data_IF_109071398498
#
_entry.id   IF_109071398498
#
_cell.length_a   1.000
_cell.length_b   1.000
_cell.length_c   1.000
_cell.angle_alpha   90.00
_cell.angle_beta   90.00
_cell.angle_gamma   90.00
#
_symmetry.space_group_name_H-M   'P 1'
#
loop_
_entity.id
_entity.type
_entity.pdbx_description
1 polymer ?
#
# COMPACT_ATOMS: atom_id res chain seq x y z
N UNK A 1 -12.78 -1.75 3.71
CA UNK A 1 -12.12 -0.43 3.28
C UNK A 1 -11.72 -0.15 1.93
N UNK A 2 -11.01 -1.21 1.17
CA UNK A 2 -10.44 -0.48 -0.13
C UNK A 2 -12.03 -1.25 -1.37
N UNK A 3 -12.43 -1.92 -1.22
CA UNK A 3 -13.95 -2.09 -1.72
C UNK A 3 -14.84 -1.32 -1.59
N UNK A 4 -14.66 -0.35 -0.68
CA UNK A 4 -15.95 1.48 -0.81
C UNK A 4 -14.83 2.12 -1.53
N UNK A 5 -13.90 2.27 -1.24
CA UNK A 5 -12.71 3.79 -2.18
C UNK A 5 -12.63 2.66 -3.58
N UNK A 6 -12.83 1.39 -3.89
CA UNK A 6 -13.17 0.70 -5.23
C UNK A 6 -14.34 1.06 -5.96
N UNK A 7 -15.28 1.17 -5.14
CA UNK A 7 -16.86 1.16 -5.48
C UNK A 7 -16.67 2.76 -5.54
N UNK A 8 -16.27 4.07 -5.08
CA UNK A 8 -16.49 4.85 -5.04
C UNK A 8 -15.49 5.37 -6.38
N UNK A 9 -14.70 4.57 -7.00
CA UNK A 9 -13.64 4.76 -8.14
C UNK A 9 -14.19 4.09 -9.31
N UNK A 10 -15.37 3.53 -9.38
CA UNK A 10 -15.86 2.43 -10.36
C UNK A 10 -15.82 3.33 -11.77
N UNK A 11 -16.14 4.37 -12.50
CA UNK A 11 -16.68 4.66 -13.43
C UNK A 11 -14.85 5.07 -13.97
N UNK A 12 -13.60 4.97 -13.24
CA UNK A 12 -12.22 5.50 -13.34
C UNK A 12 -11.32 4.14 -13.66
N UNK A 13 -11.93 3.40 -13.13
CA UNK A 13 -11.72 1.95 -13.38
C UNK A 13 -12.01 1.47 -14.62
N UNK A 14 -13.71 1.53 -14.81
CA UNK A 14 -14.22 1.34 -15.51
C UNK A 14 -13.65 2.35 -17.24
N UNK A 15 -12.78 3.38 -16.98
CA UNK A 15 -12.55 4.19 -17.98
C UNK A 15 -11.18 3.55 -18.31
N UNK A 16 -10.25 2.58 -17.71
CA UNK A 16 -9.25 1.99 -18.27
C UNK A 16 -8.36 1.98 -17.36
N UNK A 17 -8.64 2.75 -15.95
CA UNK A 17 -7.52 2.60 -14.96
C UNK A 17 -7.05 1.30 -14.06
N UNK A 18 -5.90 0.86 -13.63
CA UNK A 18 -5.55 -0.23 -12.72
C UNK A 18 -6.09 0.34 -11.14
N UNK A 19 -6.43 -0.78 -11.14
CA UNK A 19 -6.61 -0.61 -9.21
C UNK A 19 -6.32 -0.87 -8.54
N UNK A 20 -4.50 -0.99 -9.00
CA UNK A 20 -3.56 -0.91 -7.77
C UNK A 20 -2.59 0.35 -7.81
N UNK A 21 -1.93 0.32 -9.21
CA UNK A 21 -1.30 1.88 -9.41
C UNK A 21 -2.25 2.82 -9.98
N UNK A 22 -3.36 2.85 -10.09
CA UNK A 22 -4.36 3.90 -10.32
C UNK A 22 -3.52 4.70 -11.44
N UNK A 23 -2.48 4.01 -12.21
CA UNK A 23 -2.15 4.79 -13.84
C UNK A 23 -3.52 4.31 -15.05
N UNK A 24 -3.40 4.82 -16.05
CA UNK A 24 -4.46 4.15 -17.26
C UNK A 24 -3.22 3.09 -17.54
N UNK A 25 -4.17 1.73 -17.84
CA UNK A 25 -3.66 0.45 -18.31
C UNK A 25 -2.47 0.31 -18.76
N UNK A 26 -2.51 0.96 -20.00
CA UNK A 26 -1.49 1.26 -21.45
C UNK A 26 -0.19 2.03 -20.62
N UNK A 27 -0.33 2.40 -18.93
CA UNK A 27 0.92 2.78 -18.63
C UNK A 27 1.30 1.88 -17.03
N UNK A 28 0.25 1.17 -17.18
CA UNK A 28 0.19 0.21 -15.77
C UNK A 28 1.79 -0.33 -15.52
N UNK A 29 2.71 0.32 -14.18
CA UNK A 29 3.75 -0.14 -13.92
C UNK A 29 3.54 -0.98 -13.00
N UNK A 30 2.36 -2.17 -12.61
CA UNK A 30 3.04 -3.30 -11.43
C UNK A 30 3.32 -4.27 -11.85
N UNK A 31 3.75 -4.64 -13.29
CA UNK A 31 4.40 -6.16 -13.81
C UNK A 31 6.08 -5.53 -13.31
N UNK A 32 6.26 -4.28 -14.03
CA UNK A 32 7.81 -4.24 -13.61
C UNK A 32 7.78 -3.78 -12.18
N UNK A 33 7.02 -3.52 -11.41
CA UNK A 33 7.27 -3.45 -9.82
C UNK A 33 7.97 -4.51 -9.26
N UNK A 34 6.48 -5.95 -9.74
CA UNK A 34 6.62 -6.96 -9.42
C UNK A 34 7.55 -7.94 -9.75
N UNK A 35 8.25 -7.60 -11.38
CA UNK A 35 9.58 -7.99 -11.40
C UNK A 35 10.88 -7.35 -10.53
N UNK A 36 10.82 -6.29 -10.16
CA UNK A 36 11.36 -5.76 -8.57
C UNK A 36 11.82 -7.05 -7.89
N UNK A 37 10.52 -7.52 -6.92
CA UNK A 37 10.65 -8.43 -6.22
C UNK A 37 11.31 -9.81 -6.13
N UNK A 38 11.35 -10.28 -7.37
CA UNK A 38 12.88 -10.80 -8.01
C UNK A 38 14.20 -10.74 -7.33
N UNK A 39 14.39 -9.38 -7.01
CA UNK A 39 15.82 -8.80 -6.23
C UNK A 39 15.99 -8.87 -5.22
N UNK A 40 14.52 -8.50 -4.67
CA UNK A 40 14.73 -8.22 -3.34
C UNK A 40 15.03 -9.78 -2.23
N UNK A 41 15.68 -9.48 -1.77
CA UNK A 41 15.90 -10.32 -0.53
C UNK A 41 14.64 -10.34 0.73
N UNK A 42 13.37 -10.84 1.17
CA UNK A 42 13.43 -11.16 1.86
C UNK A 42 13.47 -9.43 3.24
N UNK A 43 12.65 -8.89 3.19
CA UNK A 43 12.46 -7.64 4.29
C UNK A 43 13.12 -8.49 5.58
N UNK A 44 13.90 -7.70 6.40
CA UNK A 44 14.46 -7.99 7.55
C UNK A 44 13.02 -7.95 8.38
N UNK A 45 12.21 -7.00 8.30
CA UNK A 45 11.20 -6.76 8.63
C UNK A 45 10.16 -6.56 8.58
N UNK A 46 8.52 -7.06 9.31
CA UNK A 46 7.28 -6.62 8.60
C UNK A 46 7.32 -4.88 8.14
N UNK A 47 6.22 -4.37 6.79
CA UNK A 47 6.52 -3.13 6.95
C UNK A 47 5.12 -2.85 6.51
N UNK A 48 4.44 -2.20 7.36
CA UNK A 48 2.79 -1.62 7.46
C UNK A 48 3.01 -0.38 6.56
N UNK A 49 2.52 -0.15 5.38
CA UNK A 49 1.96 1.16 4.88
C UNK A 49 0.76 1.11 4.78
N UNK A 50 0.44 2.23 6.13
CA UNK A 50 -0.97 3.07 6.68
C UNK A 50 -1.11 4.21 5.09
N UNK A 51 -2.16 4.05 4.51
CA UNK A 51 -2.57 5.09 3.34
C UNK A 51 -3.86 5.86 3.71
N UNK A 52 -4.00 6.78 3.67
CA UNK A 52 -5.22 7.93 3.46
C UNK A 52 -6.30 7.48 2.28
N UNK A 53 -7.53 7.01 2.46
CA UNK A 53 -8.29 6.69 1.46
C UNK A 53 -8.68 7.47 0.69
N UNK A 54 -8.09 8.83 0.52
CA UNK A 54 -8.03 9.99 -0.43
C UNK A 54 -6.89 9.76 -1.11
N UNK A 55 -5.78 9.24 -0.39
CA UNK A 55 -4.49 9.15 -1.34
C UNK A 55 -4.36 7.84 -2.01
N UNK A 56 -5.18 6.94 -1.18
CA UNK A 56 -5.04 5.58 -2.13
C UNK A 56 -5.30 5.02 -3.74
N UNK A 57 -5.99 6.11 -4.40
CA UNK A 57 -6.52 6.24 -5.38
C UNK A 57 -5.31 7.09 -6.24
N UNK A 58 -4.80 7.59 -5.84
CA UNK A 58 -3.89 8.53 -6.25
C UNK A 58 -2.37 7.86 -7.02
N UNK A 59 -2.41 8.31 -8.73
CA UNK A 59 -1.31 7.50 -8.60
C UNK A 59 0.40 7.88 -8.19
N UNK A 60 -0.25 8.83 -8.24
CA UNK A 60 1.36 9.34 -7.45
C UNK A 60 2.26 9.01 -5.97
N UNK A 61 0.82 8.23 -5.52
CA UNK A 61 1.58 7.77 -3.96
C UNK A 61 1.81 5.97 -4.31
N UNK A 62 2.78 6.16 -4.45
CA UNK A 62 3.73 4.44 -4.91
C UNK A 62 3.84 3.92 -3.72
N UNK A 63 3.35 4.24 -2.49
CA UNK A 63 3.71 3.36 -1.30
C UNK A 63 2.91 2.26 -1.01
N UNK A 64 1.70 2.22 -1.63
CA UNK A 64 0.57 1.30 -1.68
C UNK A 64 1.13 -0.03 -3.18
N UNK A 65 2.39 0.44 -3.47
CA UNK A 65 2.89 -0.82 -4.24
C UNK A 65 3.73 -1.53 -3.33
N UNK A 66 4.30 -1.24 -2.74
CA UNK A 66 4.95 -1.85 -2.00
C UNK A 66 4.68 -3.82 -1.35
N UNK A 67 3.39 -3.88 -1.46
CA UNK A 67 3.18 -5.01 -1.57
C UNK A 67 3.24 -5.95 -2.47
N UNK A 68 3.21 -5.39 -3.53
CA UNK A 68 3.65 -5.93 -5.11
C UNK A 68 4.98 -6.48 -5.34
N UNK A 69 5.62 -5.78 -4.40
CA UNK A 69 7.25 -6.22 -4.24
C UNK A 69 7.67 -7.26 -3.02
N UNK A 70 7.12 -6.68 -1.99
CA UNK A 70 7.18 -7.65 -0.98
C UNK A 70 5.84 -8.51 -0.10
N UNK A 71 5.11 -9.51 -0.85
CA UNK A 71 3.75 -10.02 -0.35
C UNK A 71 3.55 -10.14 0.73
N UNK A 72 4.52 -10.47 1.28
CA UNK A 72 5.62 -11.51 2.17
C UNK A 72 5.16 -10.76 3.63
N UNK A 73 6.14 -10.10 3.55
CA UNK A 73 6.95 -8.91 4.31
C UNK A 73 5.80 -7.48 4.23
N UNK A 74 4.94 -7.11 3.48
CA UNK A 74 4.47 -5.98 3.08
C UNK A 74 3.09 -6.00 3.15
N UNK A 75 2.32 -5.03 4.55
CA UNK A 75 1.09 -5.16 4.00
C UNK A 75 0.71 -3.48 4.39
N UNK A 76 -0.69 -3.08 2.99
CA UNK A 76 -1.14 -2.12 3.00
C UNK A 76 -2.17 -2.00 3.71
N UNK A 77 -2.11 -1.27 4.83
CA UNK A 77 -3.41 -0.80 5.56
C UNK A 77 -4.18 0.52 5.11
N UNK A 78 -5.30 0.65 5.09
CA UNK A 78 -6.53 2.21 5.04
C UNK A 78 -6.68 3.17 5.67
N UNK A 79 -6.10 3.87 6.29
CA UNK A 79 -6.89 4.95 7.03
C UNK A 79 -8.46 5.40 6.70
N UNK A 80 -9.13 5.75 7.72
CA UNK A 80 -9.00 4.80 8.97
C UNK A 80 -9.52 3.70 9.59
N UNK A 81 -10.25 2.77 8.67
CA UNK A 81 -9.91 1.99 8.97
C UNK A 81 -8.98 0.65 9.70
N UNK A 82 -7.75 0.73 9.03
CA UNK A 82 -6.56 -0.02 9.27
C UNK A 82 -5.79 1.04 10.08
N UNK A 83 -6.09 1.93 10.74
CA UNK A 83 -5.32 2.38 11.93
C UNK A 83 -5.22 1.58 13.33
N UNK A 84 -6.59 0.96 13.84
CA UNK A 84 -6.54 0.24 14.70
C UNK A 84 -5.93 -1.07 14.36
N UNK A 85 -5.59 -1.63 13.63
CA UNK A 85 -4.79 -2.90 13.17
C UNK A 85 -3.24 -2.56 13.09
N UNK A 86 -3.10 -1.15 12.73
CA UNK A 86 -1.68 -0.49 12.43
C UNK A 86 -1.22 -0.43 14.31
N UNK A 87 -1.86 -0.05 15.01
CA UNK A 87 -1.73 0.13 16.69
C UNK A 87 -1.64 -1.11 17.06
N UNK A 88 -2.60 -1.99 17.10
CA UNK A 88 -2.01 -3.64 17.73
C UNK A 88 -1.29 -3.98 17.40
N UNK A 89 -0.72 -4.34 16.10
CA UNK A 89 0.55 -4.33 15.48
C UNK A 89 1.72 -4.12 15.93
N UNK A 90 1.88 -2.73 16.33
CA UNK A 90 2.97 -1.61 16.69
C UNK A 90 2.81 -2.12 18.61
N UNK A 91 1.86 -2.06 19.22
CA UNK A 91 2.01 -2.92 20.97
C UNK A 91 2.27 -4.05 20.72
N UNK A 92 2.90 -5.06 19.84
CA UNK A 92 2.65 -6.70 19.65
C UNK A 92 4.48 -6.78 19.24
N UNK A 93 4.47 -5.48 18.84
CA UNK A 93 5.75 -5.42 17.74
C UNK A 93 7.16 -5.50 19.04
N UNK A 94 8.34 -6.26 18.70
CA UNK A 94 9.35 -5.89 20.14
C UNK A 94 10.48 -6.37 19.09
N UNK A 95 11.96 -5.34 19.10
CA UNK A 95 11.95 -4.18 19.93
C UNK A 95 12.07 -2.64 18.93
N UNK A 96 11.91 -3.09 17.65
CA UNK A 96 12.46 -2.05 17.02
C UNK A 96 10.67 -1.80 15.93
N UNK A 97 10.06 -0.83 16.19
CA UNK A 97 8.89 -0.10 15.15
C UNK A 97 9.88 1.09 14.95
N UNK A 98 9.85 1.16 13.56
CA UNK A 98 10.21 2.62 12.69
C UNK A 98 9.38 3.18 12.12
N UNK A 99 8.39 4.47 12.54
CA UNK A 99 7.40 5.28 12.17
C UNK A 99 8.09 6.28 11.05
N UNK A 100 8.02 5.51 9.85
CA UNK A 100 8.72 7.11 8.80
C UNK A 100 8.06 8.38 8.46
N UNK A 101 6.22 7.96 8.82
CA UNK A 101 6.10 9.17 8.56
C UNK A 101 4.43 9.57 9.41
N UNK A 102 3.74 10.25 9.98
CA UNK A 102 4.40 11.26 10.23
C UNK A 102 5.44 10.77 11.78
N UNK A 103 6.50 10.94 11.81
CA UNK A 103 6.81 11.27 12.07
C UNK A 103 7.10 11.64 13.81
N UNK A 104 7.50 10.80 15.09
CA UNK A 104 7.47 11.58 16.13
C UNK A 104 7.70 12.86 16.19
N UNK A 105 6.98 13.50 16.55
CA UNK A 105 6.91 15.45 16.69
C UNK A 105 7.74 15.54 17.49
#
# INVERSE_FOLDING_TARGET
>A
TAWRILAGKQKSLDAGRCSACWLWRAFCICERVRASARCAARFEADVYVLVHYKEYARASNTAKLLPLIAPDDAQLLIYPDGLETLLRLADQASPLLLLLWPGPG
#
